data_IF_652833814625
#
_entry.id   IF_652833814625
#
_cell.length_a   1.000
_cell.length_b   1.000
_cell.length_c   1.000
_cell.angle_alpha   90.00
_cell.angle_beta   90.00
_cell.angle_gamma   90.00
#
_symmetry.space_group_name_H-M   'P 1'
#
loop_
_entity.id
_entity.type
_entity.pdbx_description
1 polymer ?
#
# COMPACT_ATOMS: atom_id res chain seq x y z
N UNK A 1 39.95 32.03 46.51
CA UNK A 1 38.30 31.47 46.22
C UNK A 1 37.40 31.75 45.27
N UNK A 2 38.12 32.77 44.35
CA UNK A 2 36.92 33.69 43.19
C UNK A 2 37.25 32.96 42.18
N UNK A 3 38.77 32.38 41.92
CA UNK A 3 39.44 31.09 40.63
C UNK A 3 38.53 29.80 40.92
N UNK A 4 38.23 29.25 42.09
CA UNK A 4 37.39 28.12 42.28
C UNK A 4 35.93 27.73 41.40
N UNK A 5 35.37 29.51 42.22
CA UNK A 5 34.23 29.31 41.72
C UNK A 5 33.77 29.39 40.36
N UNK A 6 34.50 29.87 39.53
CA UNK A 6 34.80 30.38 37.83
C UNK A 6 34.54 28.99 37.37
N UNK A 7 35.88 28.08 37.54
CA UNK A 7 35.88 26.72 37.06
C UNK A 7 34.42 25.55 37.73
N UNK A 8 33.98 26.07 38.64
CA UNK A 8 32.94 25.61 39.10
C UNK A 8 31.49 25.37 38.46
N UNK A 9 31.67 26.89 37.75
CA UNK A 9 30.69 27.38 36.92
C UNK A 9 30.68 26.93 35.24
N UNK A 10 31.80 27.44 35.37
CA UNK A 10 32.05 26.70 34.06
C UNK A 10 31.57 25.52 33.32
N UNK A 11 32.05 24.50 34.44
CA UNK A 11 32.01 23.13 34.45
C UNK A 11 30.28 23.01 34.66
N UNK A 12 29.47 23.44 35.22
CA UNK A 12 28.00 23.52 35.61
C UNK A 12 28.34 24.03 33.63
N UNK A 13 27.98 24.96 33.53
CA UNK A 13 27.59 25.47 32.34
C UNK A 13 27.82 24.48 31.09
N UNK A 14 29.01 23.59 30.89
CA UNK A 14 29.35 22.46 30.17
C UNK A 14 28.81 21.60 30.43
N UNK A 15 28.52 21.01 31.12
CA UNK A 15 27.28 19.57 31.61
C UNK A 15 26.06 20.14 31.24
N UNK A 16 25.77 21.30 31.90
CA UNK A 16 24.04 21.32 30.81
C UNK A 16 24.42 21.95 29.98
N UNK A 17 24.93 22.20 28.53
CA UNK A 17 25.11 22.22 27.01
C UNK A 17 25.53 20.78 26.92
N UNK A 18 26.04 20.10 27.35
CA UNK A 18 25.99 18.64 27.08
C UNK A 18 24.86 17.80 27.65
N UNK A 19 24.27 18.23 28.43
CA UNK A 19 22.65 17.32 28.93
C UNK A 19 21.94 18.12 27.51
N UNK A 20 21.67 18.93 27.02
CA UNK A 20 21.22 19.40 26.41
C UNK A 20 20.72 19.45 25.07
N UNK A 21 22.42 19.01 24.14
CA UNK A 21 23.07 18.57 23.40
C UNK A 21 22.22 16.96 23.11
N UNK A 22 22.78 15.86 24.62
CA UNK A 22 22.03 14.70 24.63
C UNK A 22 20.88 14.79 24.38
N UNK A 23 19.93 15.27 25.36
CA UNK A 23 18.72 15.59 24.50
C UNK A 23 17.95 15.47 23.49
N UNK A 24 18.96 16.75 22.74
CA UNK A 24 18.53 16.92 21.27
C UNK A 24 18.56 16.08 20.52
N UNK A 25 19.85 15.05 21.05
CA UNK A 25 20.03 13.91 19.83
C UNK A 25 19.41 12.74 20.18
N UNK A 26 18.79 12.51 21.30
CA UNK A 26 18.11 11.51 21.18
C UNK A 26 16.45 11.50 20.95
N UNK A 27 15.97 12.56 20.80
CA UNK A 27 14.90 13.25 19.83
C UNK A 27 14.51 12.90 18.26
N UNK A 28 16.02 13.35 18.07
CA UNK A 28 16.31 13.86 16.50
C UNK A 28 16.42 11.46 16.24
N UNK A 29 17.28 11.05 17.04
CA UNK A 29 17.42 9.67 16.68
C UNK A 29 15.97 9.03 16.76
N UNK A 30 15.15 9.41 17.79
CA UNK A 30 13.63 8.42 18.11
C UNK A 30 12.95 9.03 16.49
N UNK A 31 12.88 10.70 16.12
CA UNK A 31 12.23 10.94 14.68
C UNK A 31 12.74 10.22 13.92
N UNK A 32 13.98 9.60 13.57
CA UNK A 32 14.41 9.30 12.61
C UNK A 32 14.08 8.00 12.04
N UNK A 33 14.43 7.03 13.42
CA UNK A 33 14.01 5.77 13.86
C UNK A 33 12.58 5.70 13.56
N UNK A 34 10.95 6.16 13.72
CA UNK A 34 9.96 6.21 13.60
C UNK A 34 9.98 6.41 11.76
N UNK A 35 10.24 7.37 10.97
CA UNK A 35 10.46 8.12 9.65
C UNK A 35 10.88 6.79 9.07
N UNK A 36 12.19 6.16 9.69
CA UNK A 36 12.65 5.05 8.20
C UNK A 36 11.80 4.07 8.13
N UNK A 37 11.41 3.81 9.60
CA UNK A 37 10.74 2.50 9.59
C UNK A 37 9.30 3.36 9.21
N UNK A 38 8.48 4.06 8.82
CA UNK A 38 7.10 4.63 8.16
C UNK A 38 7.87 4.46 6.77
N UNK A 39 8.96 5.03 6.19
CA UNK A 39 9.56 4.71 4.71
C UNK A 39 10.06 3.34 4.24
N UNK A 40 10.20 2.48 5.46
CA UNK A 40 10.37 0.94 5.15
C UNK A 40 8.63 0.19 4.62
N UNK A 41 8.09 0.88 5.19
CA UNK A 41 6.38 -0.11 5.49
C UNK A 41 6.12 0.58 3.80
N UNK A 42 6.29 1.87 3.90
CA UNK A 42 5.57 2.37 2.69
C UNK A 42 5.87 1.47 1.62
N UNK A 43 7.63 1.75 1.49
CA UNK A 43 8.07 1.13 -0.04
C UNK A 43 7.68 -0.18 -0.18
N UNK A 44 7.85 -0.97 0.69
CA UNK A 44 7.49 -2.33 1.01
C UNK A 44 5.77 -2.85 0.35
N UNK A 45 4.83 -1.91 0.98
CA UNK A 45 3.43 -1.90 0.29
C UNK A 45 3.19 -0.88 -1.19
N UNK A 46 3.74 -0.12 -1.76
CA UNK A 46 3.97 0.32 -2.72
C UNK A 46 4.25 -0.92 -3.76
N UNK A 47 5.44 -1.59 -3.50
CA UNK A 47 5.52 -2.77 -4.26
C UNK A 47 4.85 -3.77 -4.51
N UNK A 48 3.86 -4.16 -3.06
CA UNK A 48 3.11 -5.08 -3.30
C UNK A 48 1.70 -4.50 -4.27
N UNK A 49 1.05 -3.22 -4.15
CA UNK A 49 0.45 -2.38 -4.49
C UNK A 49 1.07 -2.44 -6.39
N UNK A 50 2.12 -2.73 -6.96
CA UNK A 50 2.39 -2.49 -7.67
C UNK A 50 2.31 -4.16 -8.62
N UNK A 51 2.63 -4.97 -7.54
CA UNK A 51 2.75 -6.36 -7.82
C UNK A 51 1.32 -6.67 -8.22
N UNK A 52 0.38 -6.60 -7.31
CA UNK A 52 -0.98 -7.27 -7.31
C UNK A 52 -1.21 -6.12 -9.03
N UNK A 53 -1.37 -4.76 -8.69
CA UNK A 53 -1.91 -4.39 -9.75
C UNK A 53 -1.83 -5.28 -11.63
N UNK A 54 -0.17 -5.61 -11.31
CA UNK A 54 0.28 -5.71 -12.34
C UNK A 54 0.05 -7.69 -12.80
N UNK A 55 -0.61 -8.41 -11.67
CA UNK A 55 -1.28 -9.60 -11.67
C UNK A 55 -2.48 -9.26 -12.01
N UNK A 56 -3.40 -8.37 -11.48
CA UNK A 56 -4.44 -8.24 -11.97
C UNK A 56 -4.66 -7.98 -13.20
N UNK A 57 -4.25 -6.87 -13.73
CA UNK A 57 -4.34 -6.16 -14.69
C UNK A 57 -3.36 -6.64 -16.07
N UNK A 58 -2.63 -7.44 -15.95
CA UNK A 58 -1.67 -7.91 -17.09
C UNK A 58 -1.88 -9.70 -17.29
N UNK A 59 -2.36 -10.37 -15.91
CA UNK A 59 -2.19 -11.87 -16.40
C UNK A 59 -3.85 -12.39 -16.15
N UNK A 60 -3.96 -13.43 -16.73
CA UNK A 60 -5.75 -13.61 -17.27
C UNK A 60 -5.73 -14.58 -15.98
N UNK A 61 -5.26 -14.93 -14.74
CA UNK A 61 -5.08 -15.97 -14.19
C UNK A 61 -4.62 -17.15 -14.56
N UNK A 62 -4.96 -17.85 -13.15
CA UNK A 62 -4.18 -19.40 -13.45
C UNK A 62 -5.57 -20.10 -12.42
N UNK A 63 -6.51 -20.87 -12.87
CA UNK A 63 -6.25 -21.50 -14.76
C UNK A 63 -6.64 -20.05 -15.44
N UNK A 64 -6.44 -19.68 -16.99
CA UNK A 64 -6.79 -19.08 -17.98
C UNK A 64 -8.49 -18.32 -17.67
N UNK A 65 -9.38 -19.24 -17.29
CA UNK A 65 -10.79 -19.43 -17.24
C UNK A 65 -11.30 -19.16 -16.13
N UNK A 66 -10.51 -19.09 -14.75
CA UNK A 66 -10.62 -19.28 -13.80
C UNK A 66 -12.45 -18.55 -13.11
N UNK A 67 -12.73 -17.88 -13.62
CA UNK A 67 -14.30 -17.26 -13.90
C UNK A 67 -15.41 -18.49 -13.99
N UNK A 68 -14.94 -19.71 -15.14
CA UNK A 68 -16.38 -20.60 -14.93
C UNK A 68 -16.10 -21.35 -14.43
N UNK A 69 -15.29 -21.52 -13.05
CA UNK A 69 -15.18 -22.18 -11.72
C UNK A 69 -15.57 -21.46 -10.83
N UNK A 70 -16.83 -22.53 -9.96
CA UNK A 70 -16.73 -21.81 -8.73
C UNK A 70 -15.66 -22.43 -7.28
N UNK A 71 -14.80 -22.62 -7.52
CA UNK A 71 -13.55 -22.76 -7.04
C UNK A 71 -12.70 -21.52 -6.54
N UNK A 72 -11.94 -21.46 -5.75
CA UNK A 72 -11.34 -20.31 -5.37
C UNK A 72 -9.66 -20.43 -6.21
N UNK A 73 -9.29 -19.53 -7.31
CA UNK A 73 -8.58 -19.78 -8.15
C UNK A 73 -7.01 -19.41 -8.03
N UNK A 74 -5.74 -20.41 -8.47
CA UNK A 74 -4.90 -19.86 -7.49
C UNK A 74 -3.89 -18.84 -7.49
N UNK A 75 -4.28 -18.29 -8.77
CA UNK A 75 -4.09 -16.64 -9.45
C UNK A 75 -5.20 -15.71 -9.63
N UNK A 76 -5.38 -14.84 -9.27
CA UNK A 76 -6.71 -14.13 -10.01
C UNK A 76 -6.12 -12.80 -10.99
N UNK A 77 -6.78 -12.93 -12.28
CA UNK A 77 -6.05 -11.87 -13.53
C UNK A 77 -7.09 -11.53 -13.92
N UNK A 78 -7.90 -10.43 -14.25
CA UNK A 78 -9.01 -10.05 -14.56
C UNK A 78 -8.86 -9.73 -15.93
N UNK A 79 -7.62 -9.45 -17.21
CA UNK A 79 -7.32 -9.33 -18.29
C UNK A 79 -7.55 -10.60 -19.09
N UNK A 80 -8.16 -10.77 -20.22
CA UNK A 80 -8.36 -11.17 -20.84
C UNK A 80 -6.87 -11.12 -21.96
N UNK A 81 -6.41 -9.99 -22.07
CA UNK A 81 -5.35 -9.74 -22.96
C UNK A 81 -4.91 -8.21 -22.49
N UNK A 82 -3.23 -8.62 -22.13
CA UNK A 82 -2.87 -7.32 -21.35
C UNK A 82 -3.73 -5.52 -21.76
N UNK A 83 -3.69 -5.52 -20.35
CA UNK A 83 -4.32 -4.08 -20.22
C UNK A 83 -6.00 -3.85 -20.74
N UNK A 84 -6.61 -5.26 -21.53
CA UNK A 84 -7.79 -5.51 -21.59
C UNK A 84 -9.09 -6.35 -20.34
N UNK A 85 -9.60 -5.67 -19.75
CA UNK A 85 -10.32 -6.03 -18.85
C UNK A 85 -11.44 -7.07 -19.15
N UNK A 86 -11.62 -8.58 -18.59
CA UNK A 86 -12.83 -9.16 -19.19
C UNK A 86 -13.74 -9.05 -18.68
N UNK A 87 -15.48 -8.80 -18.94
CA UNK A 87 -16.22 -8.67 -18.20
C UNK A 87 -16.59 -9.50 -17.48
N UNK A 88 -16.67 -10.98 -17.72
CA UNK A 88 -16.78 -12.38 -16.80
C UNK A 88 -16.03 -12.35 -15.65
N UNK A 89 -14.92 -11.83 -16.01
CA UNK A 89 -13.63 -12.00 -15.06
C UNK A 89 -13.85 -11.22 -13.96
N UNK A 90 -14.30 -9.65 -14.35
CA UNK A 90 -14.79 -8.56 -13.54
C UNK A 90 -16.26 -9.23 -12.46
N UNK A 91 -16.97 -9.94 -13.34
CA UNK A 91 -18.44 -10.43 -12.23
C UNK A 91 -17.78 -11.64 -11.66
N UNK A 92 -17.16 -12.39 -11.86
CA UNK A 92 -16.78 -13.35 -10.78
C UNK A 92 -16.18 -12.72 -9.94
N UNK A 93 -15.10 -11.72 -10.29
CA UNK A 93 -14.14 -11.75 -9.50
C UNK A 93 -15.18 -10.51 -7.97
N UNK A 94 -16.24 -9.71 -8.34
CA UNK A 94 -16.73 -9.16 -7.71
C UNK A 94 -18.06 -10.19 -6.92
N UNK A 95 -18.35 -11.77 -7.41
CA UNK A 95 -18.88 -12.91 -6.45
C UNK A 95 -17.76 -13.20 -5.66
N UNK A 96 -16.78 -13.52 -6.22
CA UNK A 96 -15.66 -14.52 -5.30
C UNK A 96 -15.68 -13.72 -2.98
N UNK A 97 -16.24 -12.68 -3.47
CA UNK A 97 -15.83 -11.87 -1.68
C UNK A 97 -14.79 -11.76 -1.40
N UNK A 98 -14.72 -10.08 -0.25
CA UNK A 98 -13.51 -10.04 -0.45
C UNK A 98 -12.41 -11.30 0.22
N UNK A 99 -12.53 -12.06 1.30
CA UNK A 99 -11.61 -12.98 1.96
C UNK A 99 -11.04 -13.43 1.20
N UNK A 100 -11.81 -14.36 -0.27
CA UNK A 100 -11.36 -15.34 -1.19
C UNK A 100 -10.46 -14.35 -2.25
N UNK A 101 -11.11 -13.00 -2.44
CA UNK A 101 -9.78 -12.50 -3.07
C UNK A 101 -8.30 -12.37 -2.40
N UNK A 102 -8.46 -12.21 -1.24
CA UNK A 102 -6.96 -11.77 -0.24
C UNK A 102 -6.85 -12.75 -0.24
N UNK A 103 -6.85 -13.78 -0.08
CA UNK A 103 -6.40 -15.15 0.34
C UNK A 103 -5.68 -15.24 -1.08
N UNK A 104 -6.50 -15.15 -2.47
CA UNK A 104 -6.31 -15.55 -3.68
C UNK A 104 -5.01 -14.44 -4.28
N UNK A 105 -4.63 -13.41 -3.54
CA UNK A 105 -4.00 -12.25 -4.17
C UNK A 105 -2.77 -12.24 -3.26
N UNK A 106 -2.69 -13.07 -2.48
CA UNK A 106 -1.09 -13.17 -1.23
C UNK A 106 -0.96 -12.05 -1.29
N UNK A 107 -2.34 -11.05 -0.38
CA UNK A 107 -1.69 -9.42 -0.06
C UNK A 107 -2.31 -9.75 1.47
N UNK A 108 -2.52 -11.22 2.08
CA UNK A 108 -3.25 -11.55 3.63
C UNK A 108 -2.74 -10.29 4.40
N UNK A 109 -1.74 -9.54 4.90
CA UNK A 109 -1.28 -8.56 6.40
C UNK A 109 -1.89 -7.58 5.47
N UNK A 110 -2.47 -6.93 4.61
CA UNK A 110 -2.87 -6.23 3.93
C UNK A 110 -3.83 -5.72 3.67
N UNK A 111 -5.13 -4.65 4.42
CA UNK A 111 -6.41 -4.39 3.13
C UNK A 111 -6.04 -3.93 1.93
N UNK A 112 -7.03 -4.24 1.49
CA UNK A 112 -7.36 -4.26 -0.21
C UNK A 112 -8.44 -3.22 -0.26
N UNK A 113 -8.01 -2.51 -1.87
CA UNK A 113 -9.46 -1.93 -2.14
C UNK A 113 -9.11 -2.13 -3.60
N UNK A 114 -10.52 -2.08 -4.26
CA UNK A 114 -10.57 -2.09 -6.11
C UNK A 114 -11.42 -1.21 -6.20
N UNK A 115 -10.90 -0.36 -7.49
CA UNK A 115 -11.85 0.18 -7.54
C UNK A 115 -12.13 0.38 -8.98
N UNK A 116 -13.09 0.13 -10.09
CA UNK A 116 -13.09 0.28 -11.31
C UNK A 116 -13.80 1.47 -11.65
N UNK A 117 -13.49 2.21 -12.23
CA UNK A 117 -14.39 3.89 -12.62
C UNK A 117 -14.05 4.11 -14.42
N UNK A 118 -15.60 4.00 -14.91
CA UNK A 118 -15.34 4.47 -16.54
C UNK A 118 -16.27 5.72 -16.59
N UNK A 119 -16.06 6.15 -17.10
CA UNK A 119 -17.06 7.91 -16.99
C UNK A 119 -17.40 8.54 -16.02
N UNK A 120 -16.47 8.39 -14.97
CA UNK A 120 -16.50 8.64 -13.72
C UNK A 120 -17.78 8.30 -12.41
N UNK A 121 -18.33 7.10 -13.20
CA UNK A 121 -19.29 6.34 -12.52
C UNK A 121 -18.49 5.41 -12.05
N UNK A 122 -18.51 4.57 -11.03
CA UNK A 122 -17.97 3.29 -10.29
C UNK A 122 -18.41 2.27 -10.89
N UNK A 123 -17.70 1.50 -11.09
CA UNK A 123 -18.53 0.14 -12.00
C UNK A 123 -18.76 -0.95 -11.34
N UNK A 124 -17.21 -1.22 -10.88
CA UNK A 124 -16.72 -2.04 -9.92
C UNK A 124 -16.10 -1.77 -8.42
N UNK A 125 -16.56 -1.77 -7.27
CA UNK A 125 -15.95 -1.56 -5.87
C UNK A 125 -16.09 -2.56 -5.17
N UNK A 126 -14.52 -2.79 -4.42
CA UNK A 126 -14.06 -4.02 -3.43
C UNK A 126 -13.71 -3.50 -3.00
N UNK A 127 -13.88 -4.15 -1.32
CA UNK A 127 -13.29 -3.47 0.13
C UNK A 127 -14.11 -2.66 0.26
N UNK A 128 -13.17 -1.59 1.94
CA UNK A 128 -13.70 -0.45 2.17
C UNK A 128 -12.12 0.43 2.07
N UNK A 129 -12.67 1.48 1.24
CA UNK A 129 -11.50 2.31 1.23
C UNK A 129 -11.10 2.89 2.65
N UNK A 130 -9.79 2.88 3.32
CA UNK A 130 -9.56 4.22 4.24
C UNK A 130 -8.41 5.13 3.75
N UNK A 131 -8.78 5.99 4.25
CA UNK A 131 -8.46 7.48 4.27
C UNK A 131 -6.69 7.87 4.98
N UNK A 132 -6.36 6.23 5.73
CA UNK A 132 -4.84 6.44 6.11
C UNK A 132 -3.82 6.81 5.24
N UNK A 133 -2.59 5.90 5.84
CA UNK A 133 -1.47 5.23 5.33
C UNK A 133 -1.79 4.49 4.16
N UNK A 134 -2.49 4.75 2.78
CA UNK A 134 -2.88 4.11 2.07
C UNK A 134 -1.84 4.40 0.64
N UNK A 135 -1.18 3.10 0.34
CA UNK A 135 -0.83 3.37 -0.81
C UNK A 135 -1.55 3.10 -2.06
N UNK A 136 -1.65 4.35 -2.77
CA UNK A 136 -3.18 4.23 -3.62
C UNK A 136 -2.76 3.93 -5.10
N UNK A 137 -2.75 3.00 -6.22
CA UNK A 137 -2.02 3.02 -7.49
C UNK A 137 -3.11 3.16 -8.68
N UNK A 138 -3.47 4.19 -9.11
CA UNK A 138 -4.31 4.29 -10.62
C UNK A 138 -4.05 4.35 -11.99
N UNK A 139 -4.20 3.38 -12.87
CA UNK A 139 -3.79 2.38 -14.12
C UNK A 139 -5.12 2.81 -14.93
N UNK A 140 -4.56 3.24 -16.08
CA UNK A 140 -5.78 2.92 -17.01
C UNK A 140 -5.63 2.07 -18.13
N UNK A 141 -7.15 1.41 -18.27
CA UNK A 141 -7.23 0.34 -18.55
C UNK A 141 -8.42 0.18 -19.88
N UNK A 142 -8.52 -0.85 -20.85
CA UNK A 142 -9.66 -0.86 -21.58
C UNK A 142 -10.76 -1.92 -21.15
N UNK A 143 -11.99 -1.19 -21.08
CA UNK A 143 -13.01 -2.10 -20.99
C UNK A 143 -14.35 -1.48 -21.31
N UNK A 144 -15.02 -2.40 -22.02
CA UNK A 144 -16.34 -2.25 -22.75
C UNK A 144 -16.12 -1.48 -24.08
N UNK A 145 -14.85 -1.66 -24.68
CA UNK A 145 -14.53 -0.47 -25.90
C UNK A 145 -14.08 1.13 -25.67
N UNK A 146 -13.95 1.18 -24.45
CA UNK A 146 -13.48 2.34 -23.82
C UNK A 146 -12.23 1.84 -22.62
N UNK A 147 -12.07 3.70 -22.47
CA UNK A 147 -11.01 3.80 -21.24
C UNK A 147 -11.59 3.82 -20.40
N UNK A 148 -11.17 3.10 -19.43
CA UNK A 148 -11.91 2.99 -18.10
C UNK A 148 -10.34 3.18 -16.76
N UNK A 149 -10.39 3.61 -15.84
CA UNK A 149 -9.61 3.70 -14.77
C UNK A 149 -9.61 2.95 -13.58
N UNK A 150 -8.25 1.73 -13.35
CA UNK A 150 -8.36 0.89 -12.45
C UNK A 150 -7.84 2.03 -11.27
N UNK A 151 -8.63 1.73 -10.00
CA UNK A 151 -7.51 2.07 -8.82
C UNK A 151 -7.46 0.59 -7.48
N UNK A 152 -6.37 0.57 -6.96
CA UNK A 152 -5.47 -0.22 -6.51
C UNK A 152 -5.42 0.69 -4.88
N UNK A 153 -5.51 -0.06 -4.16
CA UNK A 153 -4.96 0.38 -3.00
C UNK A 153 -4.93 -0.74 -1.87
N UNK A 154 -3.43 -0.60 -0.93
CA UNK A 154 -3.06 -1.71 -0.04
C UNK A 154 -2.69 -0.51 1.26
N UNK A 155 -3.35 -1.27 2.39
CA UNK A 155 -2.86 -0.39 3.66
C UNK A 155 -2.55 -1.61 5.12
N UNK A 156 -2.01 -1.14 5.53
CA UNK A 156 -1.80 -2.12 6.95
C UNK A 156 -3.02 -1.73 7.80
#
# INVERSE_FOLDING_TARGET
MLKAQIVIMDLFFAVFLFIVLLVSFFVSWNVYQLRFSDALMRNEVELYTLQLADQLLKSPGVPENWEDFNSTPDLIGLSSKSIIISDKKLEAFKNLGYANIVNSTNVGLYNFYFLLVKDNVSIVEIGNYSSGQAVNLRRNVIYKDGVANVEISLWK
#
